data_IF_781008413214
#
_entry.id   IF_781008413214
#
_cell.length_a   1.000
_cell.length_b   1.000
_cell.length_c   1.000
_cell.angle_alpha   90.00
_cell.angle_beta   90.00
_cell.angle_gamma   90.00
#
_symmetry.space_group_name_H-M   'P 1'
#
loop_
_entity.id
_entity.type
_entity.pdbx_description
1 polymer ?
#
# COMPACT_ATOMS: atom_id res chain seq x y z
N UNK A 1 5.54 -16.19 46.66
CA UNK A 1 5.44 -14.32 46.63
C UNK A 1 4.91 -14.24 44.98
N UNK A 2 3.42 -14.58 44.56
CA UNK A 2 2.60 -14.98 44.00
C UNK A 2 1.91 -13.84 42.75
N UNK A 3 2.57 -14.31 41.66
CA UNK A 3 2.26 -13.21 40.33
C UNK A 3 1.38 -13.41 39.60
N UNK A 4 0.18 -13.25 39.63
CA UNK A 4 -0.91 -14.29 38.82
C UNK A 4 -0.77 -12.64 37.79
N UNK A 5 -0.37 -12.99 36.45
CA UNK A 5 -0.93 -11.84 35.56
C UNK A 5 -1.39 -12.56 34.66
N UNK A 6 -2.81 -11.96 34.70
CA UNK A 6 -4.13 -11.88 33.73
C UNK A 6 -3.84 -10.81 32.36
N UNK A 7 -4.02 -11.15 31.49
CA UNK A 7 -3.80 -10.76 30.00
C UNK A 7 -5.41 -11.09 29.71
N UNK A 8 -5.70 -10.10 28.17
CA UNK A 8 -6.71 -10.32 27.71
C UNK A 8 -8.08 -9.72 27.76
N UNK A 9 -8.51 -8.64 27.45
CA UNK A 9 -10.09 -8.85 26.33
C UNK A 9 -9.77 -7.36 25.81
N UNK A 10 -9.81 -7.67 24.36
CA UNK A 10 -9.09 -6.23 23.38
C UNK A 10 -10.81 -6.38 22.72
N UNK A 11 -11.45 -5.79 23.18
CA UNK A 11 -12.69 -5.55 22.80
C UNK A 11 -12.98 -4.83 21.42
N UNK A 12 -13.15 -5.20 20.49
CA UNK A 12 -13.43 -5.49 18.81
C UNK A 12 -15.14 -4.37 18.75
N UNK A 13 -14.98 -3.02 18.50
CA UNK A 13 -16.35 -1.68 18.18
C UNK A 13 -15.95 -1.79 16.34
N UNK A 14 -17.24 -2.17 16.50
CA UNK A 14 -17.59 -2.17 14.63
C UNK A 14 -17.59 -0.61 13.91
N UNK A 15 -17.10 -1.22 12.72
CA UNK A 15 -17.63 -0.23 11.10
C UNK A 15 -18.75 0.01 11.16
N UNK A 16 -20.11 1.26 11.28
CA UNK A 16 -20.93 1.41 10.53
C UNK A 16 -21.26 2.42 9.72
N UNK A 17 -20.77 2.11 8.50
CA UNK A 17 -21.37 2.73 7.56
C UNK A 17 -23.21 2.49 7.35
N UNK A 18 -23.49 3.71 6.85
CA UNK A 18 -24.63 4.17 6.26
C UNK A 18 -24.82 5.65 6.26
N UNK A 19 -25.16 6.78 5.35
CA UNK A 19 -26.29 6.05 4.26
C UNK A 19 -26.94 7.58 3.61
N UNK A 20 -26.75 8.06 2.57
CA UNK A 20 -27.40 9.15 1.95
C UNK A 20 -28.34 9.89 2.41
N UNK A 21 -28.57 11.12 2.47
CA UNK A 21 -29.68 12.06 2.42
C UNK A 21 -29.86 13.11 1.25
N UNK A 22 -30.79 12.52 0.22
CA UNK A 22 -31.25 13.23 -0.46
C UNK A 22 -32.05 14.29 -0.50
N UNK A 23 -31.72 15.81 -0.72
CA UNK A 23 -32.68 16.68 -1.01
C UNK A 23 -32.88 17.30 -1.94
N UNK A 24 -34.04 16.98 -2.98
CA UNK A 24 -33.88 18.52 -4.22
C UNK A 24 -35.02 19.20 -3.90
N UNK A 25 -34.53 21.01 -4.33
CA UNK A 25 -35.69 21.66 -4.43
C UNK A 25 -34.64 23.08 -4.77
N UNK A 26 -34.94 23.70 -5.67
CA UNK A 26 -36.06 23.92 -6.96
C UNK A 26 -35.77 25.34 -7.56
N UNK A 27 -35.74 25.57 -8.41
CA UNK A 27 -35.77 26.90 -9.75
C UNK A 27 -36.22 27.80 -9.65
N UNK A 28 -35.97 29.23 -10.02
CA UNK A 28 -36.60 30.25 -9.97
C UNK A 28 -35.64 31.56 -10.77
N UNK A 29 -35.75 31.56 -11.47
CA UNK A 29 -35.06 33.65 -12.02
C UNK A 29 -34.36 33.74 -12.82
N UNK A 30 -34.57 33.85 -14.79
CA UNK A 30 -35.03 35.41 -15.01
C UNK A 30 -33.94 36.17 -15.11
N UNK A 31 -33.69 36.71 -16.24
CA UNK A 31 -32.98 38.70 -16.64
C UNK A 31 -31.75 37.68 -17.18
N UNK A 32 -30.79 38.38 -18.44
CA UNK A 32 -31.65 38.94 -19.11
C UNK A 32 -30.50 40.23 -19.47
N UNK A 33 -30.12 40.27 -20.70
CA UNK A 33 -29.42 41.18 -21.32
C UNK A 33 -28.51 40.88 -22.42
N UNK A 34 -28.33 41.46 -23.78
CA UNK A 34 -27.64 41.68 -25.05
C UNK A 34 -27.19 43.17 -25.05
N UNK A 35 -25.59 42.85 -25.10
CA UNK A 35 -24.77 44.12 -25.45
C UNK A 35 -23.42 43.43 -25.87
N UNK A 36 -23.15 43.38 -27.68
CA UNK A 36 -22.58 45.09 -27.88
C UNK A 36 -21.09 44.80 -27.80
N UNK A 37 -20.25 44.52 -29.05
CA UNK A 37 -20.97 44.93 -30.58
C UNK A 37 -19.39 46.11 -30.43
N UNK A 38 -18.69 45.90 -30.64
CA UNK A 38 -17.24 47.01 -31.43
C UNK A 38 -15.68 46.43 -30.73
N UNK A 39 -15.26 46.75 -31.83
CA UNK A 39 -15.16 47.75 -33.48
C UNK A 39 -13.64 48.01 -33.20
N UNK A 40 -13.11 47.53 -34.28
CA UNK A 40 -11.80 48.31 -34.96
C UNK A 40 -11.57 49.42 -34.72
N UNK A 41 -9.69 49.92 -34.55
CA UNK A 41 -10.03 50.86 -34.51
C UNK A 41 -8.47 51.27 -34.80
N UNK A 42 -7.84 50.76 -35.77
CA UNK A 42 -6.54 51.28 -36.49
C UNK A 42 -6.12 52.76 -37.01
N UNK A 43 -5.38 53.36 -36.46
CA UNK A 43 -5.04 55.29 -36.92
C UNK A 43 -3.99 55.03 -37.22
N UNK A 44 -4.21 55.22 -38.83
CA UNK A 44 -2.57 55.40 -39.17
C UNK A 44 -2.92 57.22 -39.04
N UNK A 45 -1.13 57.90 -39.25
CA UNK A 45 -1.26 59.19 -39.84
C UNK A 45 -1.62 60.48 -39.07
N UNK A 46 -0.80 61.45 -38.72
CA UNK A 46 -0.61 62.45 -39.21
C UNK A 46 0.71 63.14 -39.33
N UNK A 47 1.11 63.64 -40.66
CA UNK A 47 2.41 64.60 -40.50
C UNK A 47 2.01 65.74 -40.64
N UNK A 48 1.97 66.76 -39.29
CA UNK A 48 1.98 67.45 -38.93
C UNK A 48 3.51 68.38 -39.01
N UNK A 49 3.71 69.27 -39.89
CA UNK A 49 5.01 70.61 -39.84
C UNK A 49 4.48 71.92 -39.10
N UNK A 50 5.35 72.53 -38.89
CA UNK A 50 5.48 73.51 -38.60
C UNK A 50 5.48 74.24 -37.44
N UNK A 51 6.74 75.14 -37.26
CA UNK A 51 7.36 75.60 -36.34
C UNK A 51 8.10 76.67 -36.08
N UNK A 52 8.50 77.26 -37.08
CA UNK A 52 9.94 78.45 -37.13
C UNK A 52 9.84 78.92 -35.55
N UNK A 53 10.82 78.98 -34.84
CA UNK A 53 11.04 79.73 -33.35
C UNK A 53 12.45 79.91 -33.70
N UNK A 54 12.87 81.39 -34.46
CA UNK A 54 14.39 81.50 -34.23
C UNK A 54 14.79 82.24 -32.48
N UNK A 55 15.88 82.28 -31.80
CA UNK A 55 16.65 83.42 -31.14
C UNK A 55 17.01 82.42 -30.41
N UNK A 56 18.35 82.62 -30.71
CA UNK A 56 19.42 82.91 -29.69
C UNK A 56 21.02 82.72 -29.78
N UNK A 57 21.81 82.90 -30.90
CA UNK A 57 23.27 82.81 -30.88
C UNK A 57 23.98 83.27 -29.64
N UNK A 58 24.65 82.62 -28.58
CA UNK A 58 25.43 82.75 -27.62
C UNK A 58 26.41 81.60 -27.70
N UNK A 59 27.72 82.65 -28.51
CA UNK A 59 29.01 81.50 -28.91
C UNK A 59 29.48 81.62 -27.46
N UNK A 60 29.77 80.45 -27.04
CA UNK A 60 30.74 80.11 -26.01
C UNK A 60 31.42 77.99 -26.37
N UNK A 61 32.68 78.57 -25.74
CA UNK A 61 33.70 77.37 -26.44
C UNK A 61 33.56 76.31 -25.76
N UNK A 62 33.74 75.23 -26.25
CA UNK A 62 34.22 74.11 -26.11
C UNK A 62 34.37 73.46 -24.68
N UNK A 63 33.11 72.74 -24.26
CA UNK A 63 32.99 71.42 -23.52
C UNK A 63 32.25 70.37 -24.02
N UNK A 64 33.27 69.23 -24.23
CA UNK A 64 32.36 68.17 -24.73
C UNK A 64 31.90 67.36 -23.54
N UNK A 65 30.69 66.78 -24.01
CA UNK A 65 30.01 65.50 -23.54
C UNK A 65 29.72 65.38 -22.24
N UNK A 66 28.18 64.87 -22.27
CA UNK A 66 27.30 64.74 -21.16
C UNK A 66 26.14 65.43 -20.89
N UNK A 67 25.58 66.11 -22.00
CA UNK A 67 24.45 66.15 -21.76
C UNK A 67 23.28 66.20 -22.89
N UNK A 68 23.43 65.25 -23.88
CA UNK A 68 22.49 65.01 -24.96
C UNK A 68 22.01 62.95 -24.70
N UNK A 69 22.83 62.80 -23.71
CA UNK A 69 22.48 61.07 -23.43
C UNK A 69 21.46 61.03 -22.44
N UNK A 70 21.18 62.22 -21.66
CA UNK A 70 20.18 62.19 -20.57
C UNK A 70 18.42 61.78 -20.82
N UNK A 71 18.41 62.36 -21.85
CA UNK A 71 16.77 62.08 -22.03
C UNK A 71 16.00 60.41 -22.19
N UNK A 72 16.80 60.07 -23.14
CA UNK A 72 16.27 59.22 -23.49
C UNK A 72 17.05 57.49 -23.03
N UNK A 73 17.87 58.04 -21.87
CA UNK A 73 18.47 56.91 -20.13
C UNK A 73 17.37 57.38 -19.63
N UNK A 74 16.66 58.47 -19.26
CA UNK A 74 16.07 58.40 -17.88
C UNK A 74 14.79 57.91 -18.94
N UNK A 75 13.56 58.20 -19.95
CA UNK A 75 12.50 57.38 -20.42
C UNK A 75 12.85 56.14 -20.60
N UNK A 76 13.85 55.21 -20.83
CA UNK A 76 14.38 53.83 -20.88
C UNK A 76 14.04 53.54 -19.20
N UNK A 77 14.45 54.14 -18.80
CA UNK A 77 14.81 53.65 -17.12
C UNK A 77 13.36 53.93 -16.44
N UNK A 78 12.67 55.09 -16.84
CA UNK A 78 11.35 54.95 -15.85
C UNK A 78 10.30 54.13 -16.96
N UNK A 79 10.49 53.61 -17.84
CA UNK A 79 10.37 52.62 -19.08
C UNK A 79 10.25 51.01 -18.52
N UNK A 80 11.47 50.93 -17.85
CA UNK A 80 11.74 49.72 -16.99
C UNK A 80 11.29 49.35 -15.54
N UNK A 81 11.15 50.67 -15.16
CA UNK A 81 10.56 50.68 -13.46
C UNK A 81 8.82 50.80 -14.03
N UNK A 82 8.54 51.02 -14.62
CA UNK A 82 7.12 50.74 -14.61
C UNK A 82 6.74 49.53 -15.71
N UNK A 83 7.51 48.77 -15.48
CA UNK A 83 7.19 47.61 -17.19
C UNK A 83 7.04 46.30 -15.79
N UNK A 84 5.73 45.83 -16.40
CA UNK A 84 5.21 44.80 -15.06
C UNK A 84 5.76 43.34 -15.52
N UNK A 85 7.13 43.48 -16.16
CA UNK A 85 7.66 42.31 -16.86
C UNK A 85 7.07 41.03 -17.66
N UNK A 86 7.30 40.38 -17.92
CA UNK A 86 6.49 39.25 -18.99
C UNK A 86 5.31 38.24 -18.74
N UNK A 87 5.15 38.74 -17.29
CA UNK A 87 3.75 38.12 -16.63
C UNK A 87 2.70 38.35 -17.14
N UNK A 88 2.91 39.49 -17.43
CA UNK A 88 1.69 40.81 -17.48
C UNK A 88 1.98 41.34 -19.32
N UNK A 89 2.44 40.54 -19.88
CA UNK A 89 2.21 40.89 -21.48
C UNK A 89 1.25 39.92 -21.96
N UNK A 90 1.03 40.44 -23.25
CA UNK A 90 -0.16 39.17 -24.01
C UNK A 90 0.14 38.51 -24.46
N UNK A 91 -0.22 37.53 -24.97
CA UNK A 91 0.35 36.39 -25.64
C UNK A 91 0.94 36.93 -27.39
N UNK A 92 -0.04 37.94 -27.79
CA UNK A 92 0.16 38.42 -28.71
C UNK A 92 1.70 39.41 -28.74
N UNK A 93 2.17 40.35 -27.69
CA UNK A 93 3.12 40.95 -27.13
C UNK A 93 4.26 40.20 -26.92
N UNK A 94 4.19 38.74 -26.79
CA UNK A 94 5.25 37.70 -25.82
C UNK A 94 5.66 37.04 -28.17
N UNK A 95 4.59 37.34 -28.45
CA UNK A 95 4.95 36.64 -29.73
C UNK A 95 5.57 37.30 -31.04
N UNK A 96 5.06 38.86 -30.81
CA UNK A 96 5.71 39.19 -31.45
C UNK A 96 7.25 39.89 -30.96
N UNK A 97 7.97 39.44 -30.12
CA UNK A 97 8.69 40.13 -29.27
C UNK A 97 10.01 40.20 -30.00
N UNK A 98 11.09 40.34 -30.74
CA UNK A 98 12.14 40.81 -31.16
C UNK A 98 13.76 40.35 -30.22
N UNK A 99 14.23 40.14 -30.47
CA UNK A 99 15.17 39.27 -29.95
C UNK A 99 16.25 40.76 -28.54
N UNK A 100 15.83 41.92 -29.36
CA UNK A 100 16.15 43.24 -28.08
C UNK A 100 15.05 43.38 -27.23
N UNK A 101 14.02 42.59 -27.09
CA UNK A 101 12.63 42.93 -26.31
C UNK A 101 12.77 42.10 -25.20
N UNK A 102 12.63 42.78 -23.72
CA UNK A 102 12.72 41.91 -22.15
C UNK A 102 11.22 40.64 -22.54
N UNK A 103 10.93 40.77 -23.43
CA UNK A 103 10.02 39.35 -23.63
C UNK A 103 10.85 38.21 -24.64
N UNK A 104 11.56 38.63 -24.85
CA UNK A 104 12.98 37.80 -25.77
C UNK A 104 13.25 36.56 -25.15
N UNK A 105 12.64 35.11 -25.59
CA UNK A 105 13.00 34.17 -25.13
C UNK A 105 11.58 33.37 -23.72
N UNK A 106 11.12 34.56 -23.50
CA UNK A 106 9.74 33.63 -22.90
C UNK A 106 8.48 33.15 -23.66
N UNK A 107 8.45 32.14 -22.97
CA UNK A 107 7.69 31.35 -23.93
C UNK A 107 5.99 32.11 -23.49
N UNK A 108 5.26 31.87 -24.14
CA UNK A 108 3.56 32.72 -23.78
C UNK A 108 3.34 31.54 -22.75
N UNK A 109 2.62 31.93 -22.16
CA UNK A 109 2.17 30.81 -20.37
C UNK A 109 0.79 31.25 -20.72
N UNK A 110 -0.33 30.73 -21.42
CA UNK A 110 -1.48 30.78 -21.56
C UNK A 110 -1.67 30.50 -20.03
N UNK A 111 -2.11 31.29 -19.01
CA UNK A 111 -2.34 30.92 -17.42
C UNK A 111 -4.34 31.88 -17.13
N UNK A 112 -4.64 30.81 -17.15
CA UNK A 112 -5.84 31.52 -16.59
C UNK A 112 -6.41 32.60 -15.55
N UNK A 113 -6.41 33.65 -15.75
CA UNK A 113 -6.64 35.15 -15.23
C UNK A 113 -7.23 35.05 -14.42
N UNK A 114 -8.55 34.41 -14.68
CA UNK A 114 -10.09 34.12 -13.56
C UNK A 114 -11.37 33.52 -13.94
N UNK A 115 -12.14 32.77 -13.05
CA UNK A 115 -13.24 32.57 -12.88
C UNK A 115 -12.58 31.13 -12.07
N UNK A 116 -13.86 29.66 -12.06
CA UNK A 116 -13.29 28.79 -11.65
C UNK A 116 -12.04 27.38 -11.64
N UNK A 117 -11.64 28.08 -13.11
CA UNK A 117 -10.14 27.89 -13.33
C UNK A 117 -9.63 28.77 -13.48
N UNK A 118 -9.43 29.43 -12.55
CA UNK A 118 -8.10 30.54 -12.96
C UNK A 118 -6.60 29.80 -12.38
N UNK A 119 -6.26 30.13 -12.34
CA UNK A 119 -4.53 29.15 -12.19
C UNK A 119 -4.47 28.15 -13.39
N UNK A 120 -5.25 27.44 -14.06
CA UNK A 120 -4.58 27.09 -15.11
C UNK A 120 -3.68 27.52 -16.48
N UNK A 121 -2.84 26.79 -16.28
CA UNK A 121 -1.64 27.02 -17.41
C UNK A 121 -1.65 25.65 -18.11
N UNK A 122 -0.29 26.32 -19.37
CA UNK A 122 0.26 25.22 -20.04
C UNK A 122 0.89 24.44 -19.46
N UNK A 123 0.94 23.16 -19.31
CA UNK A 123 2.09 22.10 -19.03
C UNK A 123 1.60 21.60 -17.54
N UNK A 124 0.58 21.89 -16.69
CA UNK A 124 -0.31 21.32 -15.95
C UNK A 124 -0.40 19.94 -16.33
N UNK A 125 -0.42 19.71 -15.08
CA UNK A 125 -0.89 18.02 -14.69
C UNK A 125 -2.05 18.04 -14.52
N UNK A 126 -2.93 17.00 -15.61
CA UNK A 126 -3.94 16.09 -15.42
C UNK A 126 -4.78 15.32 -15.00
N UNK A 127 -5.29 15.02 -14.20
CA UNK A 127 -5.89 13.61 -13.16
C UNK A 127 -6.96 13.73 -13.75
N UNK A 128 -7.19 12.02 -13.81
CA UNK A 128 -8.79 11.34 -14.21
C UNK A 128 -8.70 10.44 -12.90
N UNK A 129 -9.97 11.02 -12.43
CA UNK A 129 -9.78 9.65 -10.88
C UNK A 129 -8.29 9.75 -9.96
N UNK A 130 -7.69 10.56 -9.87
CA UNK A 130 -5.90 10.28 -9.52
C UNK A 130 -5.54 9.74 -9.94
N UNK A 131 -5.48 9.64 -10.80
CA UNK A 131 -4.29 9.31 -12.14
C UNK A 131 -4.05 9.80 -13.20
N UNK A 132 -2.68 10.52 -13.47
CA UNK A 132 -2.18 11.22 -14.62
C UNK A 132 -2.73 10.61 -15.47
N UNK A 133 -3.28 11.77 -16.38
CA UNK A 133 -3.66 11.22 -17.95
C UNK A 133 -2.92 11.96 -18.72
N UNK A 134 -2.20 13.54 -18.36
CA UNK A 134 -2.10 13.86 -19.47
C UNK A 134 -1.21 15.21 -18.61
N UNK A 135 -0.68 16.28 -19.64
CA UNK A 135 -0.76 17.59 -19.34
C UNK A 135 -1.64 18.84 -20.44
N UNK A 136 -1.86 19.80 -19.88
CA UNK A 136 -2.40 20.85 -20.67
C UNK A 136 -1.37 21.51 -22.16
N UNK A 137 -1.87 21.44 -22.75
CA UNK A 137 -1.58 21.72 -24.12
C UNK A 137 -1.45 22.92 -24.75
N UNK A 138 -2.66 23.16 -24.35
CA UNK A 138 -3.48 25.05 -25.26
C UNK A 138 -4.43 24.82 -24.24
N UNK A 139 -4.99 25.91 -24.07
CA UNK A 139 -6.38 26.81 -23.18
C UNK A 139 -7.09 27.45 -24.24
N UNK A 140 -8.39 26.89 -24.95
CA UNK A 140 -9.08 27.87 -25.41
C UNK A 140 -9.87 28.83 -25.02
N UNK A 141 -10.34 29.83 -24.73
CA UNK A 141 -11.35 30.93 -24.31
C UNK A 141 -12.44 31.22 -25.07
N UNK A 142 -13.76 30.79 -24.51
CA UNK A 142 -14.79 31.57 -25.59
C UNK A 142 -14.90 33.14 -25.12
N UNK A 143 -15.71 33.92 -25.87
CA UNK A 143 -15.54 35.35 -26.58
C UNK A 143 -15.99 36.20 -25.30
N UNK A 144 -16.28 35.26 -24.27
CA UNK A 144 -16.20 36.17 -22.34
C UNK A 144 -15.45 36.33 -21.50
N UNK A 145 -14.11 35.12 -22.20
CA UNK A 145 -12.83 35.54 -21.66
C UNK A 145 -12.78 34.24 -20.81
N UNK A 146 -14.00 33.09 -20.73
CA UNK A 146 -13.90 32.30 -19.92
C UNK A 146 -13.06 30.92 -20.73
N UNK A 147 -12.72 29.90 -19.77
CA UNK A 147 -12.01 28.67 -20.82
C UNK A 147 -13.38 28.10 -21.09
N UNK A 148 -13.47 27.71 -22.38
CA UNK A 148 -13.95 27.27 -23.19
C UNK A 148 -13.89 25.59 -22.94
N UNK A 149 -12.43 25.19 -23.60
CA UNK A 149 -11.87 24.13 -24.02
C UNK A 149 -10.44 23.94 -23.15
N UNK A 150 -9.69 23.14 -22.94
CA UNK A 150 -8.09 22.70 -22.41
C UNK A 150 -7.75 21.27 -23.56
N UNK A 151 -7.27 21.57 -24.37
CA UNK A 151 -6.49 20.25 -25.19
C UNK A 151 -5.22 19.64 -24.24
N UNK A 152 -5.73 18.80 -24.09
CA UNK A 152 -4.60 17.91 -23.05
C UNK A 152 -3.78 16.91 -24.24
N UNK A 153 -2.41 17.20 -23.76
CA UNK A 153 -1.81 16.01 -24.64
C UNK A 153 -1.45 14.73 -23.88
N UNK A 154 -2.42 13.84 -24.21
CA UNK A 154 -2.45 12.44 -23.26
C UNK A 154 -0.92 12.10 -23.12
N UNK A 155 -0.27 10.93 -21.53
CA UNK A 155 0.90 10.67 -21.70
C UNK A 155 0.64 9.21 -23.16
N UNK A 156 -0.34 8.76 -23.75
CA UNK A 156 0.01 8.54 -24.97
C UNK A 156 0.11 8.88 -26.40
N UNK A 157 0.55 10.21 -26.02
CA UNK A 157 0.80 11.24 -27.03
C UNK A 157 -0.66 12.02 -27.52
N UNK A 158 -1.88 11.48 -27.82
CA UNK A 158 -2.83 11.92 -28.55
C UNK A 158 -2.93 13.08 -27.62
N UNK A 159 -4.03 14.05 -28.96
CA UNK A 159 -4.25 15.53 -28.13
C UNK A 159 -6.02 15.42 -27.78
N UNK A 160 -6.22 15.44 -26.10
CA UNK A 160 -7.61 15.18 -26.56
C UNK A 160 -8.55 16.57 -25.36
N UNK A 161 -9.61 16.63 -26.09
CA UNK A 161 -10.37 18.29 -26.27
C UNK A 161 -11.15 17.76 -24.70
N UNK A 162 -10.81 18.47 -23.70
CA UNK A 162 -11.47 18.61 -22.49
C UNK A 162 -12.54 20.10 -22.08
N UNK A 163 -13.61 20.03 -22.60
CA UNK A 163 -14.84 21.40 -21.83
C UNK A 163 -14.62 21.17 -20.93
N UNK A 164 -14.61 22.78 -20.30
CA UNK A 164 -14.36 23.37 -18.79
C UNK A 164 -15.29 22.64 -17.91
N UNK A 165 -16.45 22.25 -17.98
CA UNK A 165 -17.45 22.22 -17.32
C UNK A 165 -17.01 20.41 -17.06
N UNK A 166 -15.95 20.12 -17.31
CA UNK A 166 -15.46 18.83 -17.24
C UNK A 166 -14.33 18.74 -16.36
N UNK A 167 -13.61 20.31 -16.03
CA UNK A 167 -12.46 20.10 -15.43
C UNK A 167 -12.84 21.02 -14.16
N UNK A 168 -11.92 20.37 -12.70
CA UNK A 168 -12.15 21.13 -11.55
C UNK A 168 -10.63 20.92 -11.40
N UNK A 169 -10.14 22.95 -11.25
CA UNK A 169 -9.18 22.99 -10.41
C UNK A 169 -8.58 22.92 -8.94
N UNK A 170 -8.27 22.07 -7.87
CA UNK A 170 -8.19 22.49 -6.73
C UNK A 170 -6.77 22.16 -5.88
N UNK A 171 -6.24 22.98 -5.35
CA UNK A 171 -5.10 22.90 -4.34
C UNK A 171 -3.90 22.89 -5.86
N UNK A 172 -4.02 23.44 -6.97
CA UNK A 172 -2.96 23.74 -7.70
C UNK A 172 -3.13 22.33 -8.75
N UNK A 173 -4.12 21.11 -8.46
CA UNK A 173 -4.77 20.00 -9.06
C UNK A 173 -5.58 20.13 -10.10
N UNK A 174 -5.12 19.76 -11.67
CA UNK A 174 -6.10 19.94 -12.31
C UNK A 174 -6.77 18.40 -12.66
N UNK A 175 -8.28 18.34 -11.94
CA UNK A 175 -8.44 17.17 -12.50
C UNK A 175 -9.41 17.13 -13.22
N UNK A 176 -10.04 15.97 -13.74
CA UNK A 176 -10.92 15.81 -14.87
C UNK A 176 -11.96 14.67 -14.85
N UNK A 177 -13.39 14.90 -15.56
CA UNK A 177 -13.93 13.57 -15.55
C UNK A 177 -14.87 13.01 -17.22
N UNK A 178 -14.11 13.89 -17.53
CA UNK A 178 -13.43 13.47 -19.20
C UNK A 178 -13.26 12.22 -19.11
N UNK A 179 -13.21 11.15 -20.43
CA UNK A 179 -13.11 10.12 -20.72
C UNK A 179 -11.49 10.24 -21.75
N UNK A 180 -10.49 9.51 -21.33
CA UNK A 180 -9.18 9.75 -21.70
C UNK A 180 -9.39 8.28 -23.09
N UNK A 181 -9.75 7.69 -23.78
CA UNK A 181 -9.75 6.77 -24.45
C UNK A 181 -8.48 6.00 -24.63
N UNK A 182 -8.27 5.17 -24.40
CA UNK A 182 -6.39 4.54 -24.68
C UNK A 182 -5.55 4.98 -23.55
N UNK A 183 -5.97 6.12 -22.65
CA UNK A 183 -4.96 6.09 -21.28
C UNK A 183 -5.65 5.35 -20.13
N UNK A 184 -6.82 5.54 -20.35
CA UNK A 184 -7.53 5.00 -18.80
C UNK A 184 -7.91 3.45 -19.26
N UNK A 185 -7.92 2.66 -20.37
CA UNK A 185 -8.31 1.56 -20.61
C UNK A 185 -7.02 0.62 -20.39
N UNK A 186 -5.83 1.15 -20.44
CA UNK A 186 -4.41 0.64 -20.22
C UNK A 186 -4.55 0.20 -18.78
N UNK A 187 -4.56 1.42 -18.28
CA UNK A 187 -4.17 1.33 -16.59
C UNK A 187 -5.13 0.29 -16.15
N UNK A 188 -6.42 -0.21 -16.59
CA UNK A 188 -7.36 -1.29 -16.29
C UNK A 188 -6.68 -2.31 -16.89
N UNK A 189 -6.24 -2.29 -17.22
CA UNK A 189 -5.76 -3.91 -18.69
C UNK A 189 -4.51 -4.13 -17.75
N UNK A 190 -3.45 -2.90 -17.54
CA UNK A 190 -2.08 -3.51 -16.41
C UNK A 190 -2.72 -3.94 -15.04
N UNK A 191 -3.61 -3.55 -14.34
CA UNK A 191 -3.81 -3.78 -13.60
C UNK A 191 -4.25 -5.21 -13.14
N UNK A 192 -4.96 -5.49 -14.20
CA UNK A 192 -5.38 -6.89 -14.54
C UNK A 192 -4.42 -7.66 -14.63
N UNK A 193 -3.31 -7.75 -15.50
CA UNK A 193 -2.32 -8.20 -15.82
C UNK A 193 -1.60 -8.55 -14.71
N UNK A 194 -0.96 -7.73 -13.40
CA UNK A 194 -0.43 -7.70 -12.42
C UNK A 194 -0.78 -7.97 -11.74
N UNK A 195 -2.64 -8.25 -11.66
CA UNK A 195 -2.83 -9.64 -10.44
C UNK A 195 -3.12 -11.15 -10.38
N UNK A 196 -2.25 -11.35 -12.17
CA UNK A 196 -2.89 -12.66 -12.35
C UNK A 196 -1.05 -12.78 -12.28
N UNK A 197 -0.13 -11.90 -12.40
CA UNK A 197 1.80 -12.26 -12.18
C UNK A 197 1.61 -12.55 -10.73
N UNK A 198 1.28 -11.63 -9.72
CA UNK A 198 1.04 -11.92 -8.20
C UNK A 198 0.43 -13.22 -7.68
N UNK A 199 -0.87 -13.34 -8.44
CA UNK A 199 -0.90 -14.82 -7.96
C UNK A 199 -0.07 -16.29 -8.45
N UNK A 200 0.31 -15.93 -9.22
CA UNK A 200 1.31 -17.23 -10.05
C UNK A 200 2.54 -17.54 -9.23
N UNK A 201 3.29 -15.74 -8.64
CA UNK A 201 4.57 -15.97 -8.20
C UNK A 201 3.44 -16.47 -6.19
N UNK A 202 2.96 -16.30 -6.02
CA UNK A 202 2.35 -16.43 -4.03
C UNK A 202 1.82 -17.85 -4.55
N UNK A 203 1.26 -18.34 -5.53
CA UNK A 203 1.03 -20.12 -5.41
C UNK A 203 2.11 -20.93 -5.36
N UNK A 204 3.28 -20.65 -6.29
CA UNK A 204 4.63 -21.04 -6.20
C UNK A 204 5.08 -20.83 -4.38
N UNK A 205 5.59 -19.63 -3.89
CA UNK A 205 6.14 -19.18 -3.02
C UNK A 205 4.97 -20.40 -1.29
N UNK A 206 3.86 -20.40 -1.67
CA UNK A 206 3.25 -21.67 -0.40
C UNK A 206 3.34 -22.70 -0.71
N UNK A 207 3.91 -23.52 -2.01
CA UNK A 207 3.75 -24.67 -1.97
C UNK A 207 5.64 -25.14 -1.55
N UNK A 208 6.53 -24.24 -1.38
CA UNK A 208 7.98 -24.21 -0.98
C UNK A 208 7.56 -24.29 0.54
N UNK A 209 7.06 -23.32 1.57
CA UNK A 209 7.06 -23.33 2.82
C UNK A 209 6.02 -24.27 3.37
N UNK A 210 5.32 -24.34 2.57
CA UNK A 210 4.61 -25.36 3.28
C UNK A 210 5.64 -27.01 3.66
N UNK A 211 6.57 -27.52 2.34
CA UNK A 211 7.57 -28.20 1.90
C UNK A 211 8.27 -28.20 3.44
N UNK A 212 8.71 -27.04 4.01
CA UNK A 212 9.95 -27.10 4.76
C UNK A 212 9.10 -26.82 6.41
N UNK A 213 8.23 -26.55 6.24
CA UNK A 213 7.70 -26.51 7.80
C UNK A 213 6.98 -27.68 7.93
N UNK A 214 6.72 -28.92 6.87
CA UNK A 214 6.59 -30.29 6.79
C UNK A 214 8.11 -30.77 7.33
N UNK A 215 9.26 -30.78 6.74
CA UNK A 215 10.56 -31.13 7.38
C UNK A 215 10.75 -30.61 8.67
N UNK A 216 10.71 -29.76 8.85
CA UNK A 216 11.30 -29.19 10.09
C UNK A 216 10.48 -29.87 11.34
N UNK A 217 9.05 -29.78 10.79
CA UNK A 217 8.66 -30.74 11.61
C UNK A 217 8.85 -31.72 12.14
N UNK A 218 9.27 -32.73 11.36
CA UNK A 218 9.86 -34.17 10.66
C UNK A 218 11.25 -34.39 11.83
N UNK A 219 12.05 -33.30 11.14
CA UNK A 219 13.53 -32.83 11.96
C UNK A 219 13.27 -33.12 13.63
N UNK A 220 12.27 -32.30 14.05
CA UNK A 220 12.52 -32.19 15.53
C UNK A 220 11.60 -32.94 16.44
N UNK A 221 11.04 -34.19 15.68
CA UNK A 221 10.82 -35.26 16.39
C UNK A 221 11.51 -36.01 17.30
N UNK A 222 11.13 -36.60 18.39
CA UNK A 222 12.14 -36.51 19.29
C UNK A 222 11.50 -38.37 19.34
N UNK A 223 10.82 -39.05 18.30
CA UNK A 223 10.67 -39.72 18.07
C UNK A 223 9.76 -40.27 19.58
N UNK A 224 9.13 -41.60 19.67
CA UNK A 224 8.76 -42.41 20.75
C UNK A 224 9.47 -42.10 21.74
N UNK A 225 10.39 -42.62 22.01
CA UNK A 225 10.75 -42.88 23.75
C UNK A 225 10.40 -41.40 24.58
N UNK A 226 10.05 -40.36 23.43
CA UNK A 226 9.82 -38.94 24.16
C UNK A 226 8.26 -38.55 23.95
N UNK A 227 7.03 -39.47 23.78
CA UNK A 227 6.25 -39.16 23.03
C UNK A 227 5.52 -39.71 24.52
N UNK A 228 4.35 -39.15 24.78
CA UNK A 228 3.43 -38.89 26.22
C UNK A 228 2.75 -39.95 26.19
N UNK A 229 2.50 -40.41 26.89
CA UNK A 229 1.36 -41.78 27.39
C UNK A 229 0.41 -41.61 26.50
N UNK A 230 -0.28 -40.22 26.23
CA UNK A 230 -1.65 -39.77 25.57
C UNK A 230 -1.34 -39.88 24.15
N UNK A 231 -0.40 -39.03 23.56
CA UNK A 231 0.35 -39.29 22.13
C UNK A 231 0.57 -40.58 21.57
N UNK A 232 1.06 -41.62 22.58
CA UNK A 232 1.13 -42.63 22.21
C UNK A 232 -0.35 -43.40 22.05
N UNK A 233 -0.94 -43.13 22.82
CA UNK A 233 -2.29 -44.14 22.74
C UNK A 233 -3.35 -43.58 21.66
N UNK A 234 -3.50 -42.22 21.35
CA UNK A 234 -3.88 -41.44 20.43
C UNK A 234 -3.33 -41.45 18.57
N UNK A 235 -2.37 -42.08 18.75
CA UNK A 235 -1.12 -42.18 17.54
C UNK A 235 -1.60 -43.34 16.88
N UNK A 236 -2.63 -43.05 15.35
CA UNK A 236 -2.99 -43.40 14.51
C UNK A 236 -2.02 -44.83 13.65
N UNK A 237 -2.55 -45.75 12.88
CA UNK A 237 -1.88 -46.29 12.14
C UNK A 237 -0.69 -46.23 11.18
N UNK A 238 -0.29 -44.71 10.85
CA UNK A 238 0.20 -44.16 10.08
C UNK A 238 1.32 -43.39 10.59
N UNK A 239 1.29 -43.41 12.02
CA UNK A 239 2.22 -42.15 12.82
C UNK A 239 3.60 -43.00 13.39
N UNK A 240 4.76 -42.58 13.29
CA UNK A 240 5.38 -43.29 13.70
C UNK A 240 5.71 -44.09 15.49
N UNK A 241 4.85 -43.53 16.26
CA UNK A 241 4.33 -43.83 17.29
C UNK A 241 3.46 -45.25 17.04
N UNK A 242 3.16 -45.37 15.99
CA UNK A 242 2.47 -46.72 15.93
C UNK A 242 2.87 -48.14 16.19
N UNK A 243 3.09 -48.33 17.19
CA UNK A 243 3.66 -49.90 18.12
C UNK A 243 4.33 -49.10 19.11
N UNK A 244 4.70 -47.58 19.20
CA UNK A 244 5.32 -47.68 20.74
C UNK A 244 4.97 -48.16 21.86
N UNK A 245 5.49 -48.56 22.84
CA UNK A 245 4.94 -49.15 24.06
C UNK A 245 4.99 -48.17 25.24
N UNK A 246 3.63 -47.70 26.01
CA UNK A 246 3.82 -46.92 27.21
C UNK A 246 4.58 -47.88 28.62
N UNK A 247 4.51 -48.61 28.64
CA UNK A 247 5.34 -49.77 29.25
C UNK A 247 6.40 -49.03 29.95
N UNK A 248 6.26 -48.14 31.17
CA UNK A 248 7.50 -47.97 32.39
C UNK A 248 8.25 -49.17 32.31
N UNK A 249 10.11 -49.26 31.77
CA UNK A 249 10.36 -50.43 31.88
C UNK A 249 10.47 -51.02 33.56
N UNK A 250 9.63 -52.63 33.69
CA UNK A 250 9.51 -53.01 35.43
C UNK A 250 11.36 -52.95 35.73
N UNK A 251 11.87 -52.64 36.02
CA UNK A 251 13.08 -52.29 36.62
C UNK A 251 13.38 -52.95 37.69
N UNK A 252 14.93 -53.29 38.11
CA UNK A 252 15.52 -54.60 38.95
C UNK A 252 14.28 -55.48 39.38
N UNK A 253 13.20 -56.55 38.70
CA UNK A 253 12.68 -57.55 38.72
C UNK A 253 13.49 -59.09 38.65
N UNK A 254 13.57 -59.93 39.84
CA UNK A 254 14.35 -60.81 39.43
C UNK A 254 13.62 -62.10 40.10
N UNK A 255 14.90 -63.35 39.62
CA UNK A 255 13.63 -64.46 40.55
C UNK A 255 13.81 -64.34 41.91
N UNK A 256 12.42 -65.13 42.58
CA UNK A 256 12.90 -65.15 43.96
C UNK A 256 12.18 -63.39 45.01
N UNK A 257 11.60 -63.07 43.86
CA UNK A 257 11.14 -61.40 44.93
C UNK A 257 9.46 -62.25 45.08
N UNK A 258 9.01 -61.75 46.17
CA UNK A 258 7.21 -61.74 46.56
C UNK A 258 7.17 -60.82 46.10
N UNK A 259 5.96 -61.54 45.27
CA UNK A 259 4.78 -60.93 44.60
C UNK A 259 3.23 -60.68 46.40
N UNK A 260 3.32 -59.42 46.21
CA UNK A 260 2.07 -58.98 47.11
C UNK A 260 1.02 -58.28 46.49
N UNK A 261 -0.21 -58.73 46.76
CA UNK A 261 -1.83 -58.38 46.21
C UNK A 261 -1.79 -57.83 47.62
N UNK A 262 -3.21 -56.24 47.37
CA UNK A 262 -3.28 -55.76 48.66
C UNK A 262 -2.74 -56.09 50.03
N UNK A 263 -0.98 -55.86 50.13
CA UNK A 263 -0.23 -56.29 51.19
C UNK A 263 0.22 -57.15 51.68
N UNK A 264 -0.27 -58.52 51.25
CA UNK A 264 -0.42 -59.89 51.29
C UNK A 264 0.45 -60.69 50.33
N UNK A 265 1.31 -61.43 50.43
CA UNK A 265 1.78 -61.93 50.11
C UNK A 265 1.16 -63.27 49.11
N UNK A 266 1.37 -63.07 47.54
CA UNK A 266 0.37 -64.48 46.97
C UNK A 266 1.16 -65.47 46.27
N UNK A 267 2.58 -64.98 45.62
CA UNK A 267 3.33 -65.72 45.28
C UNK A 267 4.80 -65.74 45.33
N UNK A 268 5.44 -66.26 44.58
CA UNK A 268 6.90 -65.74 44.31
C UNK A 268 7.39 -65.52 42.58
N UNK A 269 8.01 -64.98 42.35
CA UNK A 269 8.49 -64.83 40.84
C UNK A 269 9.60 -66.47 40.52
N UNK A 270 9.20 -66.73 39.93
CA UNK A 270 9.45 -68.06 39.43
C UNK A 270 10.73 -67.75 37.96
N UNK A 271 10.22 -67.08 37.33
CA UNK A 271 11.03 -66.67 35.92
C UNK A 271 10.83 -65.22 35.48
N UNK A 272 11.44 -64.50 34.96
CA UNK A 272 11.53 -63.20 34.56
C UNK A 272 11.12 -63.15 32.65
N UNK A 273 10.39 -63.11 32.20
CA UNK A 273 10.71 -62.83 30.44
C UNK A 273 10.99 -61.72 30.25
N UNK A 274 12.12 -61.82 29.35
CA UNK A 274 12.84 -59.87 28.58
C UNK A 274 12.85 -60.16 27.08
N UNK A 275 12.54 -59.07 26.44
CA UNK A 275 13.19 -59.05 25.08
C UNK A 275 13.36 -57.47 24.74
N UNK A 276 14.30 -57.51 23.85
CA UNK A 276 14.60 -56.24 23.65
C UNK A 276 15.33 -54.88 24.90
N UNK A 277 15.76 -56.11 26.10
CA UNK A 277 15.88 -54.88 27.24
C UNK A 277 14.88 -54.74 28.38
N UNK A 278 14.05 -55.39 28.09
CA UNK A 278 12.10 -55.02 28.57
C UNK A 278 11.66 -56.17 28.96
N UNK A 279 11.08 -55.77 30.41
CA UNK A 279 10.44 -57.09 31.03
C UNK A 279 8.94 -57.31 29.96
N UNK A 280 8.69 -58.72 29.67
CA UNK A 280 7.62 -58.84 29.12
C UNK A 280 6.67 -59.44 29.42
N UNK A 281 7.06 -60.54 30.73
CA UNK A 281 6.04 -61.27 31.07
C UNK A 281 7.01 -61.49 32.25
N UNK A 282 6.46 -61.69 33.46
CA UNK A 282 6.76 -62.34 35.04
C UNK A 282 5.87 -63.44 35.19
N UNK A 283 6.54 -64.15 35.35
CA UNK A 283 5.79 -65.76 35.80
C UNK A 283 5.97 -65.67 37.10
N UNK A 284 5.16 -65.85 37.93
CA UNK A 284 4.95 -66.21 39.65
C UNK A 284 4.33 -67.57 40.07
N UNK A 285 4.75 -68.44 40.78
CA UNK A 285 4.27 -69.83 42.06
C UNK A 285 3.60 -69.06 42.43
N UNK A 286 2.43 -69.24 42.80
CA UNK A 286 1.76 -68.96 43.52
C UNK A 286 2.21 -70.03 44.90
N UNK A 287 1.30 -69.61 45.64
CA UNK A 287 1.39 -70.06 47.58
C UNK A 287 0.74 -71.46 46.85
N UNK A 288 -0.91 -72.01 46.05
CA UNK A 288 -1.15 -73.13 45.35
C UNK A 288 0.01 -73.88 44.95
N UNK A 289 0.76 -73.64 44.60
CA UNK A 289 2.03 -74.15 43.97
C UNK A 289 1.46 -73.88 41.91
N UNK A 290 0.14 -73.56 41.45
CA UNK A 290 -0.02 -73.05 40.38
C UNK A 290 0.90 -72.09 39.76
N UNK A 291 1.37 -71.61 38.51
CA UNK A 291 2.09 -70.45 37.82
C UNK A 291 1.03 -69.66 37.51
N UNK A 292 1.56 -68.27 37.57
CA UNK A 292 0.46 -67.31 37.20
C UNK A 292 1.49 -66.30 36.06
N UNK A 293 0.81 -65.74 34.50
CA UNK A 293 1.64 -65.21 33.91
C UNK A 293 1.15 -63.88 34.32
N UNK A 294 1.63 -62.81 34.52
CA UNK A 294 1.11 -61.26 35.14
C UNK A 294 2.27 -60.49 33.59
N UNK A 295 1.63 -59.57 33.42
CA UNK A 295 1.92 -58.78 32.48
C UNK A 295 2.21 -57.66 33.51
N UNK A 296 3.43 -56.94 32.91
CA UNK A 296 4.51 -55.51 33.38
C UNK A 296 3.60 -54.59 34.00
N UNK A 297 2.72 -54.33 32.92
CA UNK A 297 1.59 -53.10 32.79
C UNK A 297 0.80 -53.14 34.38
N UNK A 298 0.42 -54.47 34.95
CA UNK A 298 -0.44 -54.70 36.65
C UNK A 298 0.54 -55.14 37.52
N UNK A 299 2.06 -54.48 37.45
CA UNK A 299 2.83 -54.97 38.45
C UNK A 299 3.89 -53.78 38.80
N UNK A 300 4.04 -53.74 40.14
CA UNK A 300 5.06 -52.35 40.32
C UNK A 300 6.37 -52.88 41.03
N UNK A 301 7.23 -52.72 40.82
CA UNK A 301 8.84 -53.60 41.51
C UNK A 301 9.23 -52.10 42.82
N UNK A 302 8.81 -52.30 44.08
CA UNK A 302 9.53 -51.36 45.23
C UNK A 302 10.03 -52.41 46.18
N UNK A 303 11.34 -51.38 46.59
CA UNK A 303 12.04 -52.17 47.82
C UNK A 303 12.36 -53.74 47.81
N UNK A 304 12.29 -54.73 46.79
CA UNK A 304 12.73 -56.23 47.13
C UNK A 304 11.34 -56.52 46.29
N UNK A 305 9.74 -56.15 46.55
CA UNK A 305 8.89 -56.94 46.03
C UNK A 305 8.27 -56.32 45.14
N UNK A 306 7.39 -57.21 44.73
CA UNK A 306 6.65 -56.78 43.55
C UNK A 306 5.08 -56.56 43.95
N UNK A 307 4.31 -55.71 43.74
CA UNK A 307 2.81 -55.46 43.89
C UNK A 307 2.07 -55.74 42.68
N UNK A 308 1.17 -56.35 42.88
CA UNK A 308 0.40 -56.72 41.27
C UNK A 308 -1.07 -56.06 41.95
N UNK A 309 -2.30 -55.47 40.55
CA UNK A 309 -3.38 -55.40 40.43
C UNK A 309 -3.89 -56.03 39.90
N UNK A 310 -3.18 -57.30 38.58
CA UNK A 310 -3.74 -58.11 38.74
C UNK A 310 -4.66 -59.08 39.39
N UNK A 311 -6.36 -59.05 38.82
CA UNK A 311 -7.25 -60.56 38.90
C UNK A 311 -6.32 -61.36 38.97
N UNK A 312 -6.21 -61.88 40.27
CA UNK A 312 -5.29 -63.72 40.21
C UNK A 312 -6.47 -64.52 40.96
N UNK A 313 -7.23 -65.42 39.88
CA UNK A 313 -8.46 -66.06 39.99
C UNK A 313 -7.73 -67.81 40.46
N UNK A 314 -8.09 -68.38 41.30
CA UNK A 314 -7.63 -69.01 42.09
C UNK A 314 -6.69 -69.19 43.50
N UNK A 315 -6.78 -68.00 43.95
CA UNK A 315 -5.74 -67.64 45.08
C UNK A 315 -6.71 -67.13 46.11
#
# INVERSE_FOLDING_TARGET
MDRKLIFSALASAAILYGGQALAAAGPVGVGGGPGGGGGHGGGMGDHGGGGAGMGNMGAGAAHGDEFGAGMGAMNRDDARLNSQGPEHASATGIAHANENSVLAGTTPTNRVASGPLSGVSTGMNVLSNGTLVGTVQQIRLSGNGNVALVLVKGTNGGIFPVPANKLTLANGTLSTTARFHGINDNNMAARMGQNENENEAQVEARDADDNDAAMNRRMNSQGPAHASATGIAHANSHSVLAGASTTTPLTGVSVGMPLLKNGVQVGTVSRVVTGNGMVRRVLVQGTNGRTFSLSPNTLTASGGTLITTAPLRGI
#
